data_IF_606641302562
#
_entry.id   IF_606641302562
#
_cell.length_a   1.000
_cell.length_b   1.000
_cell.length_c   1.000
_cell.angle_alpha   90.00
_cell.angle_beta   90.00
_cell.angle_gamma   90.00
#
_symmetry.space_group_name_H-M   'P 1'
#
loop_
_entity.id
_entity.type
_entity.pdbx_description
1 polymer ?
#
# COMPACT_ATOMS: atom_id res chain seq x y z
N UNK A 1 -5.62 11.72 -5.10
CA UNK A 1 -5.54 11.37 -3.89
C UNK A 1 -4.31 10.48 -4.26
N UNK A 2 -3.32 10.23 -3.42
CA UNK A 2 -1.83 9.49 -3.20
C UNK A 2 -2.52 7.78 -2.99
N UNK A 3 -0.94 7.36 -3.21
CA UNK A 3 -1.61 5.64 -2.73
C UNK A 3 -2.10 4.99 -1.77
N UNK A 4 -1.65 5.77 -0.07
CA UNK A 4 -2.64 5.39 1.17
C UNK A 4 -3.71 5.96 1.20
N UNK A 5 -4.46 7.20 0.60
CA UNK A 5 -5.43 7.61 0.28
C UNK A 5 -6.66 6.71 -0.70
N UNK A 6 -6.21 6.07 -1.68
CA UNK A 6 -6.44 5.32 -2.16
C UNK A 6 -6.60 4.27 -1.59
N UNK A 7 -6.07 3.63 -0.77
CA UNK A 7 -6.36 2.41 0.02
C UNK A 7 -7.30 2.93 0.94
N UNK A 8 -7.19 3.48 1.83
CA UNK A 8 -7.81 4.06 2.72
C UNK A 8 -9.91 4.48 2.81
N UNK A 9 -10.01 5.41 1.02
CA UNK A 9 -11.17 5.06 0.44
C UNK A 9 -11.32 3.46 0.09
N UNK A 10 -10.72 2.95 -0.44
CA UNK A 10 -11.29 1.61 -0.97
C UNK A 10 -11.97 1.23 0.53
N UNK A 11 -11.39 1.24 1.80
CA UNK A 11 -11.08 0.60 3.37
C UNK A 11 -12.43 1.12 3.70
N UNK A 12 -12.40 2.36 3.29
CA UNK A 12 -14.12 2.98 3.86
C UNK A 12 -15.26 2.58 2.93
N UNK A 13 -15.27 2.47 1.73
CA UNK A 13 -16.12 1.76 1.04
C UNK A 13 -16.68 0.41 1.13
N UNK A 14 -15.57 -0.08 1.25
CA UNK A 14 -15.94 -1.72 1.62
C UNK A 14 -15.94 -2.60 2.65
N UNK A 15 -15.51 -1.90 3.49
CA UNK A 15 -15.12 -2.30 4.96
C UNK A 15 -15.63 -1.51 6.29
N UNK A 16 -16.00 -0.09 6.09
CA UNK A 16 -16.57 0.98 6.63
C UNK A 16 -15.17 1.64 7.19
N UNK A 17 -15.90 2.28 8.52
CA UNK A 17 -15.20 3.18 8.87
C UNK A 17 -13.86 2.67 9.39
N UNK A 18 -12.77 3.65 9.45
CA UNK A 18 -11.89 3.20 9.72
C UNK A 18 -11.31 3.12 11.53
N UNK A 19 -10.82 1.94 11.91
CA UNK A 19 -10.83 1.76 13.54
C UNK A 19 -10.21 3.18 14.48
N UNK A 20 -8.99 3.51 13.52
CA UNK A 20 -8.38 4.72 14.14
C UNK A 20 -8.40 5.88 13.21
N UNK A 21 -8.05 7.00 14.20
CA UNK A 21 -7.84 8.06 12.99
C UNK A 21 -6.44 8.51 12.87
N UNK A 22 -5.95 8.36 10.95
CA UNK A 22 -5.11 8.30 10.74
C UNK A 22 -4.56 9.79 10.57
N UNK A 23 -3.59 10.49 11.09
CA UNK A 23 -3.38 11.66 11.58
C UNK A 23 -3.35 12.06 9.78
N UNK A 24 -3.36 13.74 9.78
CA UNK A 24 -2.65 14.07 8.59
C UNK A 24 -1.00 14.09 8.45
N UNK A 25 -0.68 13.18 7.44
CA UNK A 25 0.65 13.31 6.81
C UNK A 25 1.51 13.40 5.99
N UNK A 26 2.58 13.95 5.76
CA UNK A 26 3.49 14.86 4.90
C UNK A 26 3.75 13.87 3.91
N UNK A 27 3.58 14.27 2.87
CA UNK A 27 4.66 13.71 1.69
C UNK A 27 6.03 12.64 2.41
N UNK A 28 6.41 13.19 3.28
CA UNK A 28 7.60 12.99 4.00
C UNK A 28 7.27 12.10 4.90
N UNK A 29 6.01 11.24 5.21
CA UNK A 29 5.65 10.79 6.16
C UNK A 29 6.37 9.60 6.24
N UNK A 30 6.93 8.98 7.82
CA UNK A 30 7.50 7.99 7.69
C UNK A 30 9.37 7.94 6.59
N UNK A 31 9.87 8.91 6.58
CA UNK A 31 10.94 8.80 5.92
C UNK A 31 12.46 9.16 6.68
N UNK A 32 11.81 9.48 8.07
CA UNK A 32 13.00 9.39 8.91
C UNK A 32 13.56 8.60 9.90
N UNK A 33 14.28 7.65 9.46
CA UNK A 33 15.08 6.67 10.13
C UNK A 33 13.94 5.42 9.65
N UNK A 34 14.63 4.23 10.30
CA UNK A 34 14.37 2.77 10.12
C UNK A 34 13.09 1.88 9.65
N UNK A 35 11.97 3.34 10.52
CA UNK A 35 11.13 2.76 11.13
C UNK A 35 10.00 2.53 10.15
N UNK A 36 9.09 1.27 9.91
CA UNK A 36 8.01 1.22 9.48
C UNK A 36 6.74 1.58 9.05
N UNK A 37 6.43 2.55 9.19
CA UNK A 37 5.19 3.24 9.97
C UNK A 37 4.49 2.96 9.27
N UNK A 38 4.27 2.80 7.81
CA UNK A 38 3.39 2.41 6.88
C UNK A 38 2.69 0.73 7.23
N UNK A 39 4.01 -0.05 7.31
CA UNK A 39 3.84 -1.84 6.91
C UNK A 39 3.67 -2.03 8.85
N UNK A 40 3.81 -1.00 9.68
CA UNK A 40 3.49 -0.95 11.46
C UNK A 40 2.42 -0.90 11.52
N UNK A 41 1.77 0.00 11.07
CA UNK A 41 0.23 0.56 10.48
C UNK A 41 -0.79 -0.57 9.57
N UNK A 42 -0.20 -1.28 8.88
CA UNK A 42 -0.97 -2.01 8.21
C UNK A 42 -1.14 -3.47 9.04
N UNK A 43 -0.12 -3.90 9.41
CA UNK A 43 -0.16 -5.12 10.71
C UNK A 43 -1.32 -4.85 11.47
N UNK A 44 -1.12 -3.25 12.66
CA UNK A 44 -2.46 -3.25 13.23
C UNK A 44 -3.67 -3.44 12.62
N UNK A 45 -4.01 -3.21 11.72
CA UNK A 45 -5.43 -3.19 11.18
C UNK A 45 -5.65 -4.37 10.45
N UNK A 46 -4.71 -5.48 9.95
CA UNK A 46 -5.16 -6.19 8.73
C UNK A 46 -4.08 -7.58 8.99
N UNK A 47 -4.66 -8.41 8.70
CA UNK A 47 -4.18 -9.52 8.50
C UNK A 47 -2.60 -10.00 7.74
N UNK A 48 -1.60 -9.95 8.15
CA UNK A 48 -0.55 -10.16 7.56
C UNK A 48 -0.51 -11.43 7.23
N UNK A 49 -0.08 -11.64 5.69
CA UNK A 49 -0.47 -12.77 4.22
C UNK A 49 1.14 -12.90 3.73
N UNK A 50 1.68 -14.26 3.50
CA UNK A 50 2.55 -14.44 2.99
C UNK A 50 2.29 -13.81 1.25
N UNK A 51 3.47 -13.04 0.68
CA UNK A 51 3.60 -12.60 -0.50
C UNK A 51 2.64 -13.46 -1.84
N UNK A 52 3.18 -14.75 -1.32
CA UNK A 52 3.15 -15.95 -2.05
C UNK A 52 1.68 -16.39 -2.27
N UNK A 53 1.14 -16.42 -0.91
CA UNK A 53 -0.55 -16.47 -0.61
C UNK A 53 -1.63 -15.41 -1.05
N UNK A 54 -1.38 -14.55 -1.25
CA UNK A 54 -1.91 -12.90 -1.44
C UNK A 54 -2.63 -13.18 -2.58
N UNK A 55 -3.90 -13.00 -2.55
CA UNK A 55 -5.09 -12.91 -3.44
C UNK A 55 -5.58 -11.54 -3.87
N UNK A 56 -6.78 -11.48 -4.86
CA UNK A 56 -7.38 -10.01 -4.94
C UNK A 56 -7.90 -9.50 -3.85
N UNK A 57 -7.82 -8.02 -3.57
CA UNK A 57 -8.09 -7.41 -2.35
C UNK A 57 -7.14 -7.70 -1.42
N UNK A 58 -5.60 -7.96 -1.32
CA UNK A 58 -4.61 -8.02 -0.57
C UNK A 58 -4.08 -6.60 -0.54
N UNK A 59 -3.45 -5.96 0.49
CA UNK A 59 -2.87 -5.03 0.38
C UNK A 59 -1.36 -5.27 0.10
N UNK A 60 -0.80 -4.88 -0.80
CA UNK A 60 0.57 -5.25 -0.94
C UNK A 60 1.51 -3.60 -0.69
N UNK A 61 2.51 -4.11 -0.48
CA UNK A 61 3.77 -2.73 0.40
C UNK A 61 4.91 -2.79 -0.73
N UNK A 62 5.02 -1.99 -0.99
CA UNK A 62 6.64 -1.51 -1.79
C UNK A 62 7.67 -0.58 -1.30
N UNK A 63 8.47 -0.97 -1.23
CA UNK A 63 10.12 -0.23 -0.70
C UNK A 63 10.60 0.45 -2.34
N UNK A 64 9.99 1.67 -2.23
CA UNK A 64 10.74 1.87 -3.68
C UNK A 64 11.82 2.50 -4.32
N UNK A 65 13.02 2.10 -3.52
CA UNK A 65 14.21 2.20 -3.63
C UNK A 65 15.03 1.07 -2.56
N UNK A 66 16.11 0.36 -2.78
CA UNK A 66 16.71 -0.59 -2.28
C UNK A 66 17.23 -0.24 -0.95
N UNK A 67 17.33 -0.99 0.32
CA UNK A 67 17.26 -0.52 1.70
C UNK A 67 16.69 0.43 2.19
N UNK A 68 15.63 1.04 1.53
CA UNK A 68 14.65 1.43 2.44
C UNK A 68 13.34 1.21 2.72
N UNK A 69 12.52 1.80 3.30
CA UNK A 69 11.29 1.41 3.94
C UNK A 69 10.44 1.36 3.45
N UNK A 70 8.85 0.42 3.25
CA UNK A 70 7.73 0.87 2.72
C UNK A 70 7.31 1.40 2.71
N UNK A 71 7.15 2.42 1.50
CA UNK A 71 6.63 3.80 0.77
C UNK A 71 5.48 3.91 -0.24
N UNK A 72 5.41 2.62 -0.78
CA UNK A 72 4.11 2.83 -1.70
C UNK A 72 3.00 1.57 -1.59
N UNK A 73 1.80 1.92 -1.68
CA UNK A 73 0.60 0.85 -1.63
C UNK A 73 -0.32 0.21 -2.85
N UNK A 74 -0.30 -0.79 -3.59
CA UNK A 74 -1.02 -0.94 -3.46
C UNK A 74 -2.32 -2.53 -3.31
N UNK A 75 -3.24 -2.39 -4.19
CA UNK A 75 -4.09 -3.91 -4.13
C UNK A 75 -4.39 -4.38 -5.35
N UNK A 76 -4.51 -5.98 -4.68
CA UNK A 76 -4.28 -6.90 -5.96
C UNK A 76 -5.55 -6.78 -6.53
N UNK A 77 -5.88 -6.89 -8.19
CA UNK A 77 -6.83 -6.78 -8.54
C UNK A 77 -6.67 -8.60 -9.55
N UNK A 78 -5.92 -9.10 -9.17
CA UNK A 78 -5.43 -10.18 -9.66
C UNK A 78 -4.45 -11.29 -9.39
N UNK A 79 -3.95 -11.98 -9.92
CA UNK A 79 -2.73 -12.99 -10.02
C UNK A 79 -1.58 -12.19 -9.75
N UNK A 80 -1.63 -11.25 -11.15
CA UNK A 80 -0.82 -10.17 -11.99
C UNK A 80 -0.72 -8.94 -12.09
N UNK A 81 -1.71 -8.40 -11.40
CA UNK A 81 -2.30 -7.26 -11.68
C UNK A 81 -2.65 -6.47 -10.12
N UNK A 82 -2.33 -5.05 -10.14
CA UNK A 82 -2.70 -4.54 -8.92
C UNK A 82 -3.30 -3.12 -9.46
N UNK A 83 -4.20 -2.64 -8.16
CA UNK A 83 -4.78 -1.13 -8.71
C UNK A 83 -3.68 -0.31 -7.67
N UNK A 84 -3.23 1.24 -8.02
CA UNK A 84 -2.85 1.65 -6.60
C UNK A 84 -2.66 2.84 -7.62
N UNK A 85 -2.58 4.42 -6.33
CA UNK A 85 -2.30 5.75 -7.10
C UNK A 85 -0.86 5.79 -7.53
N UNK A 86 -0.10 6.23 -8.41
CA UNK A 86 0.68 6.71 -8.87
C UNK A 86 1.03 7.89 -9.32
N UNK A 87 2.32 8.70 -8.96
CA UNK A 87 2.72 10.19 -8.98
C UNK A 87 2.05 10.37 -10.76
N UNK A 88 1.64 11.75 -10.87
CA UNK A 88 1.26 11.81 -12.06
C UNK A 88 0.44 11.25 -13.37
N UNK A 89 0.40 10.06 -12.74
CA UNK A 89 -0.81 9.23 -13.98
C UNK A 89 -2.06 9.00 -12.88
N UNK A 90 -2.29 8.93 -11.64
CA UNK A 90 -3.91 9.25 -10.82
C UNK A 90 -3.54 7.98 -10.02
N UNK A 91 -4.70 7.13 -9.97
CA UNK A 91 -5.46 6.13 -10.04
C UNK A 91 -5.68 5.25 -11.52
N UNK A 92 -4.32 4.23 -11.98
CA UNK A 92 -4.23 2.91 -12.57
C UNK A 92 -4.09 1.92 -11.81
N UNK A 93 -4.64 0.94 -12.46
CA UNK A 93 -4.11 -0.65 -12.35
C UNK A 93 -3.70 -0.84 -13.41
N UNK A 94 -1.86 -1.83 -12.90
CA UNK A 94 -1.03 -2.39 -13.67
C UNK A 94 -0.74 -3.55 -13.75
N UNK A 95 -0.30 -4.15 -14.59
CA UNK A 95 0.70 -5.43 -14.34
C UNK A 95 1.94 -5.56 -12.86
N UNK A 96 1.52 -6.51 -11.99
CA UNK A 96 2.58 -6.65 -10.79
C UNK A 96 3.78 -7.34 -11.60
N UNK A 97 4.62 -6.24 -12.34
CA UNK A 97 5.75 -6.99 -13.12
C UNK A 97 6.35 -7.62 -12.23
N UNK A 98 7.70 -8.44 -12.53
CA UNK A 98 9.16 -8.67 -11.91
C UNK A 98 9.86 -7.48 -11.62
N UNK A 99 9.45 -6.37 -11.91
CA UNK A 99 10.25 -5.12 -11.36
C UNK A 99 9.21 -4.42 -10.47
N UNK A 100 7.99 -4.59 -10.58
CA UNK A 100 7.12 -4.56 -9.09
C UNK A 100 7.45 -5.26 -7.97
N UNK A 101 7.58 -7.04 -7.87
CA UNK A 101 7.84 -7.88 -7.02
C UNK A 101 9.12 -7.49 -6.22
N UNK A 102 9.95 -7.03 -6.73
CA UNK A 102 11.60 -6.75 -6.40
C UNK A 102 11.64 -5.47 -5.81
N UNK A 103 10.67 -4.42 -5.89
CA UNK A 103 10.72 -3.47 -4.85
C UNK A 103 9.95 -3.90 -3.69
#
# INVERSE_FOLDING_TARGET
CDCLGLARGVWREVVGPEPFRIPHYSRDWGETGPREVLAEGARAMMIEVEPAAAGPGALILFCMKPRAIAKHVGILTGPDSFLHAYERLGVIEEPLTPSWRRR
#
